data_IF_798731390643
#
_entry.id   IF_798731390643
#
_cell.length_a   1.000
_cell.length_b   1.000
_cell.length_c   1.000
_cell.angle_alpha   90.00
_cell.angle_beta   90.00
_cell.angle_gamma   90.00
#
_symmetry.space_group_name_H-M   'P 1'
#
loop_
_entity.id
_entity.type
_entity.pdbx_description
1 polymer ?
#
# COMPACT_ATOMS: atom_id res chain seq x y z
N UNK A 1 2.44 -51.98 33.25
CA UNK A 1 3.96 -51.19 32.75
C UNK A 1 3.74 -52.04 31.13
N UNK A 2 2.93 -51.41 30.12
CA UNK A 2 3.01 -50.26 29.31
C UNK A 2 4.34 -49.80 28.84
N UNK A 3 4.28 -50.28 27.47
CA UNK A 3 5.07 -49.87 26.31
C UNK A 3 4.50 -49.61 25.46
N UNK A 4 3.94 -48.39 25.70
CA UNK A 4 2.88 -47.63 24.27
C UNK A 4 4.30 -46.86 23.41
N UNK A 5 4.20 -47.08 22.33
CA UNK A 5 5.55 -46.77 21.36
C UNK A 5 5.27 -45.13 20.91
N UNK A 6 5.04 -44.30 21.91
CA UNK A 6 4.94 -43.09 21.34
C UNK A 6 5.75 -42.43 19.88
N UNK A 7 4.74 -42.47 18.93
CA UNK A 7 5.38 -42.11 17.58
C UNK A 7 5.37 -40.57 18.06
N UNK A 8 5.88 -39.61 18.04
CA UNK A 8 6.34 -38.70 17.75
C UNK A 8 6.38 -38.29 16.77
N UNK A 9 5.01 -37.62 16.61
CA UNK A 9 4.54 -36.82 15.54
C UNK A 9 5.61 -35.61 15.36
N UNK A 10 6.99 -35.59 14.42
CA UNK A 10 7.68 -34.30 13.91
C UNK A 10 6.59 -33.59 13.35
N UNK A 11 6.39 -32.36 13.35
CA UNK A 11 5.60 -31.42 13.11
C UNK A 11 6.26 -31.09 11.69
N UNK A 12 5.93 -31.76 10.30
CA UNK A 12 6.49 -31.45 9.64
C UNK A 12 6.40 -29.91 9.07
N UNK A 13 7.03 -29.50 9.16
CA UNK A 13 7.45 -28.47 8.96
C UNK A 13 7.19 -27.70 7.21
N UNK A 14 7.29 -29.24 6.50
CA UNK A 14 7.56 -29.35 4.72
C UNK A 14 6.06 -29.36 3.96
N UNK A 15 5.31 -29.25 5.09
CA UNK A 15 3.66 -29.18 4.23
C UNK A 15 2.89 -28.10 4.29
N UNK A 16 3.44 -26.82 4.78
CA UNK A 16 3.24 -25.56 4.61
C UNK A 16 4.12 -24.69 4.25
N UNK A 17 4.46 -24.30 2.86
CA UNK A 17 6.03 -23.54 2.90
C UNK A 17 5.86 -22.76 1.61
N UNK A 18 4.67 -21.44 1.83
CA UNK A 18 4.77 -20.45 1.30
C UNK A 18 5.65 -19.65 1.20
N UNK A 19 6.19 -18.99 -0.27
CA UNK A 19 6.69 -17.60 -0.09
C UNK A 19 6.25 -16.36 -0.62
N UNK A 20 6.48 -14.96 -0.31
CA UNK A 20 5.70 -14.13 -0.40
C UNK A 20 6.87 -12.84 -0.96
N UNK A 21 6.64 -12.10 -1.71
CA UNK A 21 7.32 -10.92 -1.78
C UNK A 21 6.77 -9.63 -1.81
N UNK A 22 6.67 -8.77 -1.00
CA UNK A 22 5.61 -7.53 -1.27
C UNK A 22 6.44 -6.46 -1.85
N UNK A 23 5.69 -5.58 -2.83
CA UNK A 23 5.92 -4.43 -3.62
C UNK A 23 5.17 -3.10 -3.25
N UNK A 24 5.64 -2.38 -3.28
CA UNK A 24 4.52 -1.07 -3.10
C UNK A 24 4.95 0.12 -4.91
N UNK A 25 3.65 0.59 -5.10
CA UNK A 25 4.37 1.72 -6.07
C UNK A 25 4.64 2.74 -5.98
N UNK A 26 4.53 3.30 -4.91
CA UNK A 26 5.10 4.73 -3.85
C UNK A 26 5.54 4.04 -2.82
N UNK A 27 6.60 4.70 -1.70
CA UNK A 27 6.34 4.34 -0.64
C UNK A 27 6.63 5.91 0.31
N UNK A 28 6.52 6.66 -0.05
CA UNK A 28 6.92 8.17 0.51
C UNK A 28 5.84 8.19 1.60
N UNK A 29 6.48 8.89 2.45
CA UNK A 29 5.56 9.25 3.66
C UNK A 29 4.67 10.31 3.04
N UNK A 30 3.06 10.40 3.76
CA UNK A 30 1.57 10.91 3.58
C UNK A 30 1.48 10.31 2.15
N UNK A 31 1.90 9.82 0.78
CA UNK A 31 1.50 9.46 -0.06
C UNK A 31 0.58 8.20 -0.07
N UNK A 32 -0.69 7.78 -0.60
CA UNK A 32 -1.31 6.93 -0.66
C UNK A 32 -0.40 6.01 -1.90
N UNK A 33 -0.22 4.74 -1.45
CA UNK A 33 0.44 3.54 -1.88
C UNK A 33 -0.75 2.16 -2.06
N UNK A 34 -0.25 2.12 -3.46
CA UNK A 34 -0.61 0.71 -3.93
C UNK A 34 0.54 -0.33 -3.18
N UNK A 35 -0.15 -1.39 -2.82
CA UNK A 35 1.00 -3.17 -2.50
C UNK A 35 0.43 -3.62 -3.23
N UNK A 36 1.32 -4.65 -4.05
CA UNK A 36 1.42 -5.83 -4.50
C UNK A 36 2.23 -7.24 -3.93
N UNK A 37 1.33 -8.03 -4.00
CA UNK A 37 2.56 -9.20 -3.06
C UNK A 37 2.42 -10.54 -3.85
N UNK A 38 3.45 -10.96 -4.33
CA UNK A 38 3.61 -12.12 -5.37
C UNK A 38 3.87 -13.41 -4.38
N UNK A 39 3.06 -14.08 -4.09
CA UNK A 39 3.35 -15.14 -2.87
C UNK A 39 2.94 -16.68 -4.27
N UNK A 40 3.57 -17.64 -3.64
CA UNK A 40 4.00 -19.06 -4.33
C UNK A 40 3.12 -20.00 -3.40
N UNK A 41 2.64 -20.93 -3.75
CA UNK A 41 1.86 -22.09 -3.22
C UNK A 41 2.78 -23.17 -3.59
N UNK A 42 3.79 -23.81 -3.38
CA UNK A 42 4.57 -24.87 -4.17
C UNK A 42 3.71 -26.25 -3.97
N UNK A 43 3.94 -27.06 -5.31
CA UNK A 43 3.09 -28.31 -5.31
C UNK A 43 3.55 -28.89 -4.07
N UNK A 44 2.64 -30.01 -3.88
CA UNK A 44 2.93 -31.14 -2.22
C UNK A 44 2.42 -30.39 -0.91
N UNK A 45 2.14 -28.95 -1.13
CA UNK A 45 2.10 -27.73 0.25
C UNK A 45 0.34 -27.94 0.20
N UNK A 46 0.51 -28.00 1.57
CA UNK A 46 -1.50 -27.25 1.67
C UNK A 46 -1.53 -25.45 0.93
N UNK A 47 -2.33 -25.48 0.83
CA UNK A 47 -2.96 -24.26 0.71
C UNK A 47 -3.36 -23.54 1.88
N UNK A 48 -3.87 -22.35 1.31
CA UNK A 48 -3.92 -21.48 2.57
C UNK A 48 -5.56 -21.42 2.99
N UNK A 49 -5.77 -21.23 4.26
CA UNK A 49 -7.05 -21.20 3.94
C UNK A 49 -7.59 -19.19 4.90
N UNK A 50 -6.26 -18.05 5.16
CA UNK A 50 -5.88 -16.97 5.16
C UNK A 50 -4.92 -16.28 4.91
N UNK A 51 -5.06 -15.16 4.64
CA UNK A 51 -3.38 -14.07 4.73
C UNK A 51 -4.34 -13.08 5.11
N UNK A 52 -3.08 -12.56 6.21
CA UNK A 52 -3.17 -11.55 6.46
C UNK A 52 -2.26 -10.60 6.85
N UNK A 53 -2.18 -9.73 5.77
CA UNK A 53 -0.89 -8.23 5.88
C UNK A 53 -1.51 -7.40 6.88
N UNK A 54 -0.11 -7.05 7.79
CA UNK A 54 0.01 -5.99 8.93
C UNK A 54 0.73 -5.24 8.51
N UNK A 55 1.04 -3.76 8.57
CA UNK A 55 1.45 -2.66 8.41
C UNK A 55 1.55 -2.24 10.00
N UNK A 56 3.25 -1.94 10.28
CA UNK A 56 3.35 -1.51 11.71
C UNK A 56 3.18 0.32 12.00
N UNK A 57 3.36 0.74 10.83
CA UNK A 57 2.44 2.58 11.06
C UNK A 57 1.89 2.70 9.15
N UNK A 58 1.42 3.84 9.40
CA UNK A 58 0.37 4.43 8.55
C UNK A 58 -0.59 4.02 8.63
N UNK A 59 -1.75 4.92 8.08
CA UNK A 59 -3.02 4.57 7.64
C UNK A 59 -3.70 4.31 6.42
N UNK A 60 -4.96 3.22 6.73
CA UNK A 60 -5.44 3.14 5.31
C UNK A 60 -6.50 4.44 5.26
N UNK A 61 -7.01 4.98 3.68
CA UNK A 61 -7.69 5.86 3.66
C UNK A 61 -8.93 5.81 3.01
N UNK A 62 -9.97 5.56 3.75
CA UNK A 62 -11.03 4.82 3.05
C UNK A 62 -12.35 6.12 2.34
N UNK A 63 -11.76 7.63 2.36
CA UNK A 63 -12.45 8.39 1.91
C UNK A 63 -12.94 8.49 0.56
N UNK A 64 -13.98 8.50 0.53
CA UNK A 64 -14.76 8.84 -1.43
C UNK A 64 -14.74 7.53 -2.00
N UNK A 65 -14.35 6.29 -1.21
CA UNK A 65 -14.67 4.97 -1.51
C UNK A 65 -16.33 4.59 -1.40
N UNK A 66 -16.63 3.42 -2.26
CA UNK A 66 -18.10 3.29 -2.39
C UNK A 66 -18.30 2.16 -2.64
N UNK A 67 -19.38 1.06 -2.18
CA UNK A 67 -19.61 -0.19 -3.08
C UNK A 67 -19.79 -0.15 -4.04
N UNK A 68 -19.12 -1.57 -4.97
CA UNK A 68 -19.29 -1.83 -6.04
C UNK A 68 -17.86 -1.03 -6.71
N UNK A 69 -17.35 -0.12 -6.15
CA UNK A 69 -15.89 0.31 -6.43
C UNK A 69 -14.94 -1.07 -6.44
N UNK A 70 -13.68 -0.80 -7.78
CA UNK A 70 -12.92 -1.63 -7.57
C UNK A 70 -12.04 -1.08 -7.28
N UNK A 71 -11.38 -1.71 -6.09
CA UNK A 71 -10.03 -1.72 -5.20
C UNK A 71 -8.99 -2.41 -5.00
N UNK A 72 -8.81 -3.24 -6.24
CA UNK A 72 -7.85 -4.08 -6.83
C UNK A 72 -8.00 -5.62 -7.22
N UNK A 73 -7.06 -6.43 -6.85
CA UNK A 73 -7.59 -8.15 -8.15
C UNK A 73 -6.39 -8.62 -7.65
N UNK A 74 -7.15 -10.13 -7.50
CA UNK A 74 -6.02 -11.37 -7.36
C UNK A 74 -6.08 -12.10 -8.61
N UNK A 75 -5.06 -12.68 -9.05
CA UNK A 75 -4.79 -12.85 -10.33
C UNK A 75 -3.86 -14.66 -9.44
N UNK A 76 -4.57 -15.57 -10.26
CA UNK A 76 -4.05 -16.59 -9.91
C UNK A 76 -3.63 -17.29 -10.94
N UNK A 77 -2.24 -17.46 -11.39
CA UNK A 77 -1.17 -18.71 -12.44
C UNK A 77 -1.49 -20.10 -12.49
N UNK A 78 -2.78 -20.92 -13.37
CA UNK A 78 -2.50 -22.25 -13.58
C UNK A 78 -1.75 -22.64 -14.15
N UNK A 79 -0.80 -23.22 -13.98
CA UNK A 79 0.33 -24.25 -15.27
C UNK A 79 0.23 -25.43 -14.31
N UNK A 80 -0.71 -26.76 -14.94
CA UNK A 80 -0.81 -27.78 -14.65
C UNK A 80 0.06 -28.53 -15.84
N UNK A 81 1.28 -29.49 -15.87
CA UNK A 81 1.39 -29.88 -16.70
C UNK A 81 1.96 -31.71 -16.75
N UNK A 82 0.96 -32.55 -17.22
CA UNK A 82 0.29 -33.89 -16.70
C UNK A 82 0.80 -34.77 -18.16
N UNK A 83 1.59 -35.87 -18.52
CA UNK A 83 1.73 -36.39 -20.04
C UNK A 83 0.50 -36.37 -20.43
N UNK A 84 -0.78 -36.07 -19.99
CA UNK A 84 -1.40 -36.73 -20.77
C UNK A 84 -2.42 -35.36 -21.32
N UNK A 85 -2.24 -34.71 -20.36
CA UNK A 85 -3.40 -32.86 -20.28
C UNK A 85 -2.27 -31.60 -19.74
N UNK A 86 -1.88 -30.89 -20.56
CA UNK A 86 -1.42 -29.35 -19.66
C UNK A 86 -3.00 -28.76 -19.73
N UNK A 87 -3.15 -28.11 -18.37
CA UNK A 87 -3.26 -26.56 -18.59
C UNK A 87 -3.07 -25.35 -18.26
N UNK A 88 -3.47 -24.48 -18.84
CA UNK A 88 -2.51 -23.68 -18.53
C UNK A 88 -3.40 -22.07 -18.95
N UNK A 89 -3.54 -21.23 -17.78
CA UNK A 89 -4.18 -19.91 -18.00
C UNK A 89 -4.39 -19.21 -16.38
N UNK A 90 -5.05 -18.55 -16.73
CA UNK A 90 -5.20 -17.54 -15.06
C UNK A 90 -6.48 -17.86 -14.48
N UNK A 91 -6.90 -17.71 -13.44
CA UNK A 91 -8.30 -16.94 -12.90
C UNK A 91 -8.03 -15.25 -12.04
N UNK A 92 -8.81 -14.80 -12.78
CA UNK A 92 -8.44 -12.99 -12.61
C UNK A 92 -9.81 -12.68 -11.65
N UNK A 93 -9.44 -13.05 -10.47
CA UNK A 93 -10.93 -12.01 -9.30
C UNK A 93 -10.80 -10.42 -9.45
N UNK A 94 -11.87 -9.69 -9.62
CA UNK A 94 -11.65 -8.33 -9.20
C UNK A 94 -11.84 -8.16 -7.67
N UNK A 95 -11.19 -7.50 -6.84
CA UNK A 95 -11.74 -7.42 -5.75
C UNK A 95 -12.37 -5.84 -5.19
N UNK A 96 -13.65 -6.05 -5.39
CA UNK A 96 -15.10 -4.87 -5.13
C UNK A 96 -15.57 -4.49 -3.80
N UNK A 97 -15.51 -3.02 -3.72
CA UNK A 97 -15.87 -3.05 -2.29
C UNK A 97 -17.44 -3.43 -1.77
N UNK A 98 -17.77 -3.81 -0.86
CA UNK A 98 -18.65 -4.37 -0.19
C UNK A 98 -18.93 -3.71 0.98
N UNK A 99 -18.45 -3.29 1.76
CA UNK A 99 -19.02 -1.97 2.80
C UNK A 99 -17.91 -1.17 3.18
N UNK A 100 -18.24 0.16 3.41
CA UNK A 100 -17.06 1.28 3.89
C UNK A 100 -17.52 2.00 5.07
N UNK A 101 -16.76 1.93 5.99
CA UNK A 101 -16.65 2.96 7.30
C UNK A 101 -15.64 4.17 7.34
N UNK A 102 -15.30 4.35 8.84
CA UNK A 102 -14.38 5.36 8.87
C UNK A 102 -13.22 4.55 9.27
N UNK A 103 -12.64 3.49 9.73
CA UNK A 103 -11.88 2.64 9.78
C UNK A 103 -12.21 1.14 9.32
N UNK A 104 -13.02 1.11 8.60
CA UNK A 104 -13.05 -0.56 8.17
C UNK A 104 -13.57 -0.10 6.38
N UNK A 105 -12.71 -1.19 5.56
CA UNK A 105 -13.36 -1.40 4.29
C UNK A 105 -13.72 -2.84 4.17
N UNK A 106 -14.67 -3.42 3.84
CA UNK A 106 -15.23 -4.99 3.59
C UNK A 106 -14.80 -4.67 2.05
N UNK A 107 -14.28 -5.99 1.23
CA UNK A 107 -14.67 -5.78 -0.36
C UNK A 107 -14.38 -7.82 0.05
N UNK A 108 -14.92 -8.20 -1.94
CA UNK A 108 -15.11 -9.49 -2.01
C UNK A 108 -13.88 -9.37 -3.49
N UNK A 109 -13.20 -10.55 -3.43
CA UNK A 109 -12.48 -11.28 -4.42
C UNK A 109 -13.33 -11.46 -5.50
N UNK A 110 -14.65 -11.21 -6.49
CA UNK A 110 -15.00 -12.10 -7.41
C UNK A 110 -14.54 -12.53 -8.78
N UNK A 111 -14.70 -13.31 -8.87
CA UNK A 111 -13.90 -14.08 -9.92
C UNK A 111 -14.85 -13.58 -11.58
N UNK A 112 -14.10 -12.93 -12.67
CA UNK A 112 -14.78 -12.17 -13.64
C UNK A 112 -14.05 -12.54 -14.62
N UNK A 113 -12.81 -13.50 -14.64
CA UNK A 113 -12.36 -14.18 -16.04
C UNK A 113 -11.44 -15.06 -15.29
N UNK A 114 -11.65 -15.94 -16.22
CA UNK A 114 -11.12 -17.01 -16.99
C UNK A 114 -10.05 -17.23 -18.24
N UNK A 115 -8.65 -17.25 -18.41
CA UNK A 115 -8.34 -17.22 -19.49
C UNK A 115 -7.42 -19.04 -19.98
N UNK A 116 -7.08 -19.59 -20.81
CA UNK A 116 -6.95 -20.43 -21.63
C UNK A 116 -7.59 -21.80 -21.52
N UNK A 117 -7.10 -22.69 -20.87
CA UNK A 117 -7.95 -24.43 -20.61
C UNK A 117 -8.33 -23.91 -19.42
N UNK A 118 -7.80 -23.48 -18.50
CA UNK A 118 -8.37 -23.34 -16.84
C UNK A 118 -9.46 -24.24 -16.75
N UNK A 119 -10.67 -23.08 -16.98
CA UNK A 119 -12.26 -24.05 -17.10
C UNK A 119 -12.24 -25.10 -17.26
N UNK A 120 -11.84 -25.66 -18.41
CA UNK A 120 -11.68 -26.89 -19.04
C UNK A 120 -10.90 -28.16 -18.00
N UNK A 121 -9.74 -27.62 -17.87
CA UNK A 121 -9.47 -28.25 -16.69
C UNK A 121 -9.62 -28.48 -15.44
N UNK A 122 -10.30 -27.52 -14.61
CA UNK A 122 -10.91 -27.28 -13.43
C UNK A 122 -12.03 -28.35 -13.33
N UNK A 123 -13.07 -28.25 -14.63
CA UNK A 123 -14.33 -29.05 -14.87
C UNK A 123 -13.62 -30.52 -15.01
N UNK A 124 -12.63 -31.50 -15.28
CA UNK A 124 -11.62 -32.14 -15.66
C UNK A 124 -11.42 -32.94 -13.97
N UNK A 125 -11.09 -31.89 -13.16
CA UNK A 125 -10.59 -32.39 -11.93
C UNK A 125 -11.73 -32.45 -11.27
N UNK A 126 -13.39 -31.99 -11.35
CA UNK A 126 -14.45 -32.02 -10.67
C UNK A 126 -15.14 -31.04 -10.04
N UNK A 127 -14.20 -29.30 -10.15
CA UNK A 127 -14.07 -28.16 -9.82
C UNK A 127 -15.35 -27.63 -10.77
N UNK A 128 -16.18 -27.11 -10.55
CA UNK A 128 -17.00 -26.11 -11.22
C UNK A 128 -16.33 -24.96 -11.35
N UNK A 129 -17.02 -24.65 -12.24
CA UNK A 129 -16.12 -23.29 -13.23
C UNK A 129 -16.87 -21.85 -11.92
N UNK A 130 -15.71 -21.39 -11.61
CA UNK A 130 -16.13 -20.50 -10.38
C UNK A 130 -16.50 -18.94 -10.96
N UNK A 131 -16.29 -18.60 -12.31
CA UNK A 131 -16.60 -17.24 -12.82
C UNK A 131 -18.00 -16.81 -12.13
N UNK A 132 -18.18 -15.54 -11.46
CA UNK A 132 -19.26 -14.99 -10.95
C UNK A 132 -19.48 -15.55 -9.62
N UNK A 133 -18.20 -16.17 -8.79
CA UNK A 133 -18.66 -16.71 -7.82
C UNK A 133 -16.94 -15.77 -7.12
N UNK A 134 -17.54 -15.53 -5.65
CA UNK A 134 -16.27 -14.83 -4.66
C UNK A 134 -15.44 -16.02 -4.58
N UNK A 135 -14.11 -15.45 -4.70
CA UNK A 135 -13.10 -16.17 -4.16
C UNK A 135 -12.66 -16.21 -3.16
N UNK A 136 -12.60 -14.75 -2.37
CA UNK A 136 -11.95 -14.63 -1.11
C UNK A 136 -12.85 -12.99 -0.42
N UNK A 137 -13.06 -13.43 0.43
CA UNK A 137 -13.16 -12.11 1.39
C UNK A 137 -12.21 -11.33 1.92
N UNK A 138 -12.52 -10.34 1.50
CA UNK A 138 -11.73 -8.68 1.75
C UNK A 138 -12.10 -7.71 3.41
N UNK A 139 -10.98 -7.62 4.26
CA UNK A 139 -11.39 -6.93 4.97
C UNK A 139 -9.83 -5.91 5.13
N UNK A 140 -10.00 -4.61 5.10
CA UNK A 140 -8.94 -3.27 5.22
C UNK A 140 -9.67 -2.93 6.72
N UNK A 141 -8.40 -2.86 7.62
CA UNK A 141 -8.56 -2.25 9.05
C UNK A 141 -7.58 -1.11 8.83
N UNK A 142 -7.88 -0.05 9.34
CA UNK A 142 -7.20 0.99 9.90
C UNK A 142 -6.97 0.77 11.46
N UNK A 143 -5.88 1.19 11.80
CA UNK A 143 -5.37 0.76 13.11
C UNK A 143 -5.58 3.08 13.92
N UNK A 144 -5.94 3.18 14.70
CA UNK A 144 -6.14 4.69 15.22
C UNK A 144 -4.29 5.12 15.73
N UNK A 145 -4.07 6.39 15.49
CA UNK A 145 -3.34 7.33 15.84
C UNK A 145 -1.97 6.60 14.56
N UNK A 146 -2.16 6.83 13.62
CA UNK A 146 -1.18 5.99 12.37
C UNK A 146 -0.23 5.18 12.81
N UNK A 147 -1.34 4.02 13.31
CA UNK A 147 -0.10 2.72 14.61
C UNK A 147 -0.05 1.56 13.04
N UNK A 148 -0.36 1.82 11.88
CA UNK A 148 -0.52 0.95 11.17
C UNK A 148 -1.89 0.13 10.38
N UNK A 149 -1.85 -0.36 9.93
CA UNK A 149 -3.40 -1.27 9.04
C UNK A 149 -3.20 -2.71 9.08
N UNK A 150 -4.47 -3.51 8.65
CA UNK A 150 -4.24 -5.19 8.45
C UNK A 150 -5.22 -4.91 6.97
N UNK A 151 -4.90 -5.97 6.25
CA UNK A 151 -5.72 -6.68 5.18
C UNK A 151 -5.48 -7.73 5.81
N UNK A 152 -6.87 -8.31 5.76
CA UNK A 152 -7.50 -10.04 6.17
C UNK A 152 -7.80 -10.22 5.24
N UNK A 153 -7.33 -11.42 4.49
CA UNK A 153 -8.41 -11.86 3.37
C UNK A 153 -8.57 -13.77 3.66
N UNK A 154 -9.50 -14.06 3.54
CA UNK A 154 -10.09 -15.43 3.98
C UNK A 154 -10.59 -16.12 2.65
N UNK A 155 -10.22 -17.74 2.31
CA UNK A 155 -10.97 -17.94 1.38
C UNK A 155 -12.42 -18.47 1.28
N UNK A 156 -13.18 -18.09 0.32
CA UNK A 156 -14.39 -18.38 0.34
C UNK A 156 -15.10 -19.87 0.17
N UNK A 157 -14.03 -20.27 -0.12
CA UNK A 157 -14.14 -21.72 -0.68
C UNK A 157 -14.64 -22.16 -2.01
N UNK A 158 -14.51 -21.03 -3.07
CA UNK A 158 -14.70 -21.00 -4.46
C UNK A 158 -14.32 -21.49 -5.40
N UNK A 159 -12.77 -21.46 -4.65
CA UNK A 159 -11.22 -22.29 -5.60
C UNK A 159 -10.62 -23.44 -4.74
N UNK A 160 -10.24 -24.34 -5.82
CA UNK A 160 -10.33 -25.33 -5.22
C UNK A 160 -8.42 -24.80 -4.64
N UNK A 161 -8.07 -24.25 -3.40
CA UNK A 161 -6.82 -23.91 -2.70
C UNK A 161 -7.15 -24.59 -1.37
N UNK A 162 -7.95 -25.44 -1.42
CA UNK A 162 -7.98 -25.59 0.22
C UNK A 162 -7.40 -27.55 -0.21
N UNK A 163 -6.42 -27.84 0.98
CA UNK A 163 -5.93 -29.13 1.02
C UNK A 163 -4.77 -29.22 1.01
N UNK A 164 -3.78 -30.61 0.28
CA UNK A 164 -2.83 -30.43 -0.27
C UNK A 164 -2.55 -30.06 -2.10
N UNK A 165 -1.79 -29.26 -2.30
CA UNK A 165 -1.85 -29.10 -3.67
C UNK A 165 -1.20 -29.63 -4.37
N UNK A 166 -1.77 -30.04 -5.72
CA UNK A 166 -1.04 -31.00 -6.64
C UNK A 166 -0.06 -30.39 -7.95
N UNK A 167 -0.13 -28.89 -7.53
CA UNK A 167 0.50 -28.15 -8.84
C UNK A 167 0.83 -26.78 -8.18
N UNK A 168 1.87 -26.03 -8.42
CA UNK A 168 2.44 -24.66 -8.00
C UNK A 168 1.36 -23.77 -8.20
N UNK A 169 0.93 -22.47 -6.88
CA UNK A 169 0.06 -21.93 -7.15
C UNK A 169 0.66 -20.46 -6.70
N UNK A 170 1.04 -19.59 -8.32
CA UNK A 170 1.37 -18.41 -7.94
C UNK A 170 -0.20 -17.96 -7.81
N UNK A 171 0.14 -16.50 -6.67
CA UNK A 171 -0.84 -15.84 -6.77
C UNK A 171 -0.55 -13.90 -6.30
N UNK A 172 -1.12 -13.42 -7.61
CA UNK A 172 -0.32 -12.52 -6.99
C UNK A 172 -1.74 -11.28 -6.53
N UNK A 173 -1.75 -10.85 -5.72
CA UNK A 173 -2.78 -9.92 -5.12
C UNK A 173 -2.27 -8.31 -5.39
N UNK A 174 -2.83 -7.11 -5.70
CA UNK A 174 -2.75 -5.69 -6.14
C UNK A 174 -3.82 -5.07 -5.56
N UNK A 175 -3.35 -4.26 -5.04
CA UNK A 175 -4.51 -3.10 -4.43
C UNK A 175 -4.27 -1.37 -5.05
N UNK A 176 -5.22 -1.01 -5.13
CA UNK A 176 -5.57 0.19 -5.71
C UNK A 176 -4.54 1.13 -4.78
N UNK A 177 -4.16 2.60 -4.79
CA UNK A 177 -3.44 3.37 -3.44
C UNK A 177 -4.51 3.66 -2.37
N UNK A 178 -4.17 2.50 -1.67
CA UNK A 178 -5.36 2.76 -0.49
C UNK A 178 -4.58 2.95 0.83
N UNK A 179 -2.92 2.66 0.84
CA UNK A 179 -2.40 2.88 1.94
C UNK A 179 -1.45 4.16 1.96
N UNK A 180 -1.57 4.98 3.23
CA UNK A 180 -0.43 6.13 3.42
C UNK A 180 0.18 5.75 4.31
N UNK A 181 1.58 5.56 3.67
CA UNK A 181 2.68 5.16 5.23
C UNK A 181 3.08 6.63 5.70
N UNK A 182 3.22 6.51 6.78
CA UNK A 182 3.33 7.46 7.97
C UNK A 182 4.50 8.41 7.38
N UNK A 183 4.36 9.62 7.85
CA UNK A 183 5.16 10.77 7.45
C UNK A 183 6.52 11.11 8.29
N UNK A 184 6.09 10.77 9.70
CA UNK A 184 6.94 10.42 10.90
C UNK A 184 7.19 8.91 11.00
N UNK A 185 6.96 8.01 10.37
CA UNK A 185 7.62 6.77 10.40
C UNK A 185 8.73 6.01 10.10
N UNK A 186 10.13 6.12 10.46
CA UNK A 186 10.89 5.50 9.70
C UNK A 186 10.59 3.97 8.86
N UNK A 187 11.52 3.68 8.72
CA UNK A 187 11.33 1.93 7.87
C UNK A 187 9.87 1.41 7.60
N UNK A 188 8.85 1.34 6.66
CA UNK A 188 7.53 0.54 7.00
C UNK A 188 8.25 -1.00 7.21
N UNK A 189 7.53 -1.89 8.48
CA UNK A 189 7.49 -3.09 8.95
C UNK A 189 5.81 -3.55 8.56
N UNK A 190 6.01 -4.42 7.16
CA UNK A 190 5.22 -5.23 6.96
C UNK A 190 5.29 -6.82 7.42
N UNK A 191 4.24 -7.26 7.99
CA UNK A 191 4.41 -8.79 8.41
C UNK A 191 2.85 -9.48 7.84
N UNK A 192 3.64 -10.41 6.87
CA UNK A 192 2.45 -11.22 5.81
C UNK A 192 2.64 -12.61 6.97
N UNK A 193 1.31 -12.77 7.04
CA UNK A 193 1.21 -13.87 7.79
C UNK A 193 0.00 -15.28 7.38
N UNK A 194 0.34 -16.26 6.95
CA UNK A 194 -0.42 -17.27 6.18
C UNK A 194 -1.26 -17.96 7.15
N UNK A 195 -2.02 -18.74 7.21
CA UNK A 195 -2.56 -20.01 8.11
C UNK A 195 -3.03 -20.80 6.91
N UNK A 196 -2.87 -21.77 7.45
CA UNK A 196 -3.10 -23.60 6.36
C UNK A 196 -4.45 -23.74 6.83
N UNK A 197 -4.36 -24.98 6.10
CA UNK A 197 -6.03 -26.00 6.17
C UNK A 197 -6.08 -26.20 7.50
N UNK A 198 -4.77 -26.94 8.07
CA UNK A 198 -4.54 -27.90 9.13
C UNK A 198 -4.08 -26.87 10.47
N UNK A 199 -4.12 -25.39 9.76
CA UNK A 199 -3.72 -24.58 11.14
C UNK A 199 -2.18 -24.06 11.17
N UNK A 200 -1.44 -24.90 10.64
CA UNK A 200 -0.12 -24.09 10.62
C UNK A 200 0.05 -22.74 10.06
N UNK A 201 0.66 -22.04 10.70
CA UNK A 201 1.02 -20.90 10.47
C UNK A 201 2.49 -20.70 10.31
N UNK A 202 2.89 -19.50 9.34
CA UNK A 202 3.71 -18.78 8.55
C UNK A 202 3.79 -17.77 8.59
N UNK A 203 4.86 -16.83 9.15
CA UNK A 203 4.72 -15.10 9.20
C UNK A 203 6.25 -14.88 8.31
N UNK A 204 6.09 -13.83 7.47
CA UNK A 204 7.32 -13.02 6.49
C UNK A 204 6.85 -11.70 7.06
N UNK A 205 8.40 -11.10 7.81
CA UNK A 205 9.01 -9.82 8.41
C UNK A 205 9.42 -8.74 6.80
N UNK A 206 8.82 -8.10 6.31
CA UNK A 206 9.78 -7.35 5.38
C UNK A 206 9.93 -6.02 5.85
N UNK A 207 11.08 -5.55 5.69
CA UNK A 207 11.39 -3.79 5.71
C UNK A 207 11.60 -3.18 4.99
N UNK A 208 10.60 -2.17 4.73
CA UNK A 208 10.96 -1.36 3.62
C UNK A 208 11.30 0.15 4.09
N UNK A 209 12.76 0.13 3.92
CA UNK A 209 13.50 1.29 3.78
C UNK A 209 12.57 3.19 3.38
N UNK A 210 12.54 3.47 3.83
CA UNK A 210 12.68 4.96 3.83
C UNK A 210 13.68 5.42 3.85
N UNK A 211 14.25 6.13 1.96
CA UNK A 211 15.02 6.67 1.86
C UNK A 211 14.73 8.46 2.38
N UNK A 212 13.81 8.60 2.51
CA UNK A 212 13.88 10.17 2.77
C UNK A 212 12.39 10.13 3.86
N UNK A 213 12.82 11.04 4.99
CA UNK A 213 11.90 11.45 5.79
C UNK A 213 11.15 13.09 4.76
N UNK A 214 10.36 13.43 4.78
CA UNK A 214 9.96 14.45 4.10
C UNK A 214 10.49 15.52 4.05
N UNK A 215 11.72 15.74 3.95
CA UNK A 215 12.63 17.29 3.84
C UNK A 215 13.01 17.08 5.66
N UNK A 216 12.94 18.23 5.71
CA UNK A 216 12.58 19.00 7.60
C UNK A 216 11.25 19.72 7.41
N UNK A 217 10.67 19.66 8.29
CA UNK A 217 9.27 20.06 9.16
C UNK A 217 9.75 22.03 8.77
N UNK A 218 8.79 22.73 8.06
CA UNK A 218 9.17 23.90 7.33
C UNK A 218 7.35 24.83 7.42
N UNK A 219 7.16 25.76 7.46
CA UNK A 219 6.22 26.68 7.01
C UNK A 219 6.45 27.00 5.37
N UNK A 220 5.16 26.54 5.15
CA UNK A 220 5.07 27.00 3.40
C UNK A 220 4.82 28.69 3.22
N UNK A 221 5.13 29.44 2.37
CA UNK A 221 5.47 30.80 2.34
C UNK A 221 6.76 31.43 2.93
N UNK A 222 7.12 30.91 3.99
CA UNK A 222 8.08 31.44 5.06
C UNK A 222 9.84 31.53 4.17
N UNK A 223 9.84 31.51 3.10
CA UNK A 223 11.02 31.43 2.04
C UNK A 223 12.55 31.97 2.41
N UNK A 224 12.31 33.04 3.40
CA UNK A 224 12.90 33.49 4.25
C UNK A 224 13.83 32.90 5.41
N UNK A 225 13.04 31.63 5.65
CA UNK A 225 13.15 30.96 6.81
C UNK A 225 13.38 31.36 8.53
N UNK A 226 12.64 32.83 9.10
CA UNK A 226 12.52 33.35 9.50
C UNK A 226 11.50 33.52 10.53
N UNK A 227 10.54 32.13 10.56
CA UNK A 227 9.05 32.31 11.22
C UNK A 227 8.14 32.85 11.03
N UNK A 228 7.85 33.53 10.42
CA UNK A 228 6.83 34.55 9.91
C UNK A 228 6.50 35.22 8.57
N UNK A 229 5.20 34.42 8.23
CA UNK A 229 4.61 34.72 6.99
C UNK A 229 4.60 36.27 6.60
N UNK A 230 5.25 36.82 5.93
CA UNK A 230 4.79 38.71 5.60
C UNK A 230 5.63 39.07 4.78
N UNK A 231 5.61 40.19 4.21
CA UNK A 231 5.96 40.61 2.74
C UNK A 231 7.81 40.38 2.62
N UNK A 232 8.74 40.08 3.82
CA UNK A 232 10.36 39.78 3.24
C UNK A 232 10.35 38.55 3.03
N UNK A 233 9.58 37.72 3.02
CA UNK A 233 9.14 36.34 1.82
C UNK A 233 9.18 36.57 0.35
N UNK A 234 7.79 37.56 0.01
CA UNK A 234 7.93 37.77 -1.21
C UNK A 234 9.52 38.72 -1.64
N UNK A 235 9.55 39.58 -1.00
CA UNK A 235 10.87 40.16 -1.44
C UNK A 235 11.91 39.40 -1.13
N UNK A 236 12.06 38.45 -0.68
CA UNK A 236 13.46 37.20 -0.77
C UNK A 236 12.91 36.64 -2.06
N UNK A 237 12.07 36.10 -2.37
CA UNK A 237 12.06 35.01 -3.01
C UNK A 237 12.31 35.82 -4.47
N UNK A 238 11.89 37.38 -4.62
CA UNK A 238 11.77 38.37 -5.99
C UNK A 238 13.76 38.47 -6.05
N UNK A 239 14.24 38.36 -5.02
CA UNK A 239 15.32 38.54 -5.23
C UNK A 239 16.82 37.53 -5.01
N UNK A 240 16.29 36.79 -4.75
CA UNK A 240 16.79 35.24 -5.32
C UNK A 240 16.61 34.86 -6.87
N UNK A 241 15.10 34.97 -7.52
CA UNK A 241 15.11 35.37 -8.56
C UNK A 241 15.45 35.90 -10.14
N UNK A 242 15.42 37.07 -9.58
CA UNK A 242 15.76 38.20 -10.17
C UNK A 242 16.75 39.04 -10.02
N UNK A 243 17.48 38.88 -8.51
CA UNK A 243 18.41 39.66 -8.10
C UNK A 243 19.86 39.14 -8.10
N UNK A 244 20.70 39.64 -6.94
CA UNK A 244 21.38 38.95 -6.24
C UNK A 244 21.52 38.32 -5.21
N UNK A 245 20.64 37.96 -4.64
CA UNK A 245 20.05 37.54 -3.67
C UNK A 245 20.40 35.74 -3.70
N UNK A 246 20.79 35.53 -2.34
CA UNK A 246 20.78 33.83 -2.46
C UNK A 246 19.23 33.32 -2.49
N UNK A 247 19.78 31.92 -3.05
CA UNK A 247 18.83 30.90 -3.02
C UNK A 247 18.19 30.78 -1.77
N UNK A 248 16.82 30.13 -1.35
CA UNK A 248 16.34 30.04 -0.05
C UNK A 248 16.80 28.30 0.14
N UNK A 249 17.18 27.88 1.87
CA UNK A 249 17.80 27.38 2.40
C UNK A 249 16.01 26.07 2.67
N UNK A 250 15.54 26.76 2.00
CA UNK A 250 13.95 25.55 2.10
C UNK A 250 13.56 25.99 0.61
N UNK A 251 13.75 24.64 -0.32
CA UNK A 251 12.78 25.20 -1.09
C UNK A 251 11.34 25.14 -1.06
N UNK A 252 9.93 24.55 -0.21
CA UNK A 252 9.35 24.29 -0.36
C UNK A 252 9.06 24.92 0.51
N UNK A 253 9.58 25.69 1.35
CA UNK A 253 9.17 26.99 2.26
C UNK A 253 8.72 28.08 1.17
N UNK A 254 9.57 28.16 -0.31
CA UNK A 254 10.04 29.26 -1.05
C UNK A 254 8.60 28.87 -2.08
N UNK A 255 8.04 27.48 -2.80
CA UNK A 255 7.44 27.58 -3.69
C UNK A 255 5.96 27.83 -2.61
N UNK A 256 5.09 28.82 -2.89
CA UNK A 256 4.25 29.41 -1.98
C UNK A 256 2.92 28.94 -2.38
N UNK A 257 3.11 28.62 -3.65
CA UNK A 257 1.61 28.19 -4.15
C UNK A 257 1.72 26.72 -4.76
N UNK A 258 2.72 26.13 -3.88
CA UNK A 258 2.62 24.69 -3.57
C UNK A 258 2.73 23.62 -4.89
N UNK A 259 3.14 24.54 -6.47
CA UNK A 259 3.51 23.79 -8.25
C UNK A 259 4.34 23.28 -8.29
N UNK A 260 5.67 22.82 -7.34
CA UNK A 260 6.48 22.03 -7.71
C UNK A 260 7.45 22.99 -8.40
N UNK A 261 7.74 24.17 -8.38
CA UNK A 261 8.21 24.91 -9.08
C UNK A 261 8.61 26.59 -8.64
N UNK A 262 9.39 26.87 -8.13
CA UNK A 262 9.94 28.13 -7.40
C UNK A 262 9.87 29.30 -8.61
N UNK A 263 9.28 30.52 -9.09
CA UNK A 263 9.06 31.29 -9.52
C UNK A 263 8.49 32.23 -9.58
N UNK A 264 7.97 33.56 -10.16
CA UNK A 264 7.23 34.99 -9.77
C UNK A 264 5.83 34.46 -9.59
N UNK A 265 5.03 33.32 -9.73
CA UNK A 265 3.73 33.11 -9.12
C UNK A 265 4.25 33.07 -7.60
N UNK A 266 5.33 31.95 -7.08
CA UNK A 266 5.43 32.28 -5.61
C UNK A 266 5.27 33.69 -4.94
N UNK A 267 5.99 34.75 -5.21
CA UNK A 267 6.04 36.17 -4.96
C UNK A 267 4.64 36.80 -4.71
N UNK A 268 3.47 36.68 -6.18
CA UNK A 268 2.57 37.00 -6.85
C UNK A 268 1.62 36.50 -5.61
N UNK A 269 1.45 34.99 -5.35
CA UNK A 269 0.78 34.02 -4.41
C UNK A 269 0.77 34.59 -2.71
N UNK A 270 1.95 34.68 -2.62
CA UNK A 270 1.90 35.36 -0.99
C UNK A 270 1.64 36.59 -0.98
N UNK A 271 1.78 37.87 -2.06
CA UNK A 271 1.40 39.36 -1.50
C UNK A 271 -0.18 38.97 -2.25
N UNK A 272 -0.44 37.89 -2.90
CA UNK A 272 -1.89 38.51 -3.07
C UNK A 272 -3.10 37.28 -1.58
N UNK A 273 -2.24 36.58 -0.59
CA UNK A 273 -2.47 36.27 0.54
C UNK A 273 -2.28 37.12 1.48
N UNK A 274 -1.99 38.38 1.41
CA UNK A 274 -1.12 39.12 2.67
C UNK A 274 -1.77 40.46 2.72
N UNK A 275 -2.50 40.96 1.26
CA UNK A 275 -2.93 42.06 0.47
C UNK A 275 -3.72 41.86 -0.05
N UNK A 276 -4.54 41.18 -0.72
CA UNK A 276 -5.99 40.91 -1.74
C UNK A 276 -6.36 40.25 -1.13
N UNK A 277 -6.59 39.81 0.10
CA UNK A 277 -7.80 38.51 0.36
C UNK A 277 -7.77 37.48 -0.55
N UNK A 278 -6.30 36.57 -0.99
CA UNK A 278 -5.86 35.36 -1.73
C UNK A 278 -5.87 34.34 -0.65
N UNK A 279 -5.90 33.09 -1.16
CA UNK A 279 -5.74 31.87 -0.22
C UNK A 279 -3.99 32.29 0.42
N UNK A 280 -4.18 31.40 1.68
CA UNK A 280 -3.58 31.54 2.52
C UNK A 280 -2.81 30.24 1.67
N UNK A 281 -1.04 29.91 1.75
CA UNK A 281 -0.66 28.66 1.20
C UNK A 281 -1.17 27.35 2.08
N UNK A 282 -1.20 26.24 1.49
CA UNK A 282 -1.20 24.89 1.47
C UNK A 282 -0.64 24.51 2.60
N UNK A 283 -0.86 23.31 3.60
CA UNK A 283 -0.40 22.81 4.56
C UNK A 283 1.22 22.92 4.28
N UNK A 284 2.30 22.87 5.34
CA UNK A 284 2.14 22.86 6.30
C UNK A 284 2.09 24.91 5.84
N UNK A 285 0.89 25.27 6.72
CA UNK A 285 0.58 26.96 6.04
C UNK A 285 1.53 27.49 7.38
N UNK A 286 1.92 28.54 7.21
CA UNK A 286 2.01 29.55 8.33
C UNK A 286 1.67 29.67 9.13
N UNK A 287 3.02 29.72 10.52
CA UNK A 287 2.63 29.49 12.10
C UNK A 287 2.36 27.98 12.46
N UNK A 288 2.50 27.13 11.21
CA UNK A 288 2.32 25.52 12.12
C UNK A 288 3.39 24.78 11.10
N UNK A 289 4.77 24.52 11.90
CA UNK A 289 5.58 23.32 11.47
C UNK A 289 4.85 22.53 11.10
N UNK A 290 5.52 21.89 9.49
CA UNK A 290 5.04 20.49 9.20
C UNK A 290 5.53 19.55 7.72
N UNK A 291 5.24 18.87 7.44
CA UNK A 291 6.09 18.01 6.22
C UNK A 291 5.59 18.52 5.10
N UNK A 292 5.99 18.50 4.13
CA UNK A 292 5.58 19.03 2.54
C UNK A 292 4.83 17.50 2.25
N UNK A 293 3.46 17.43 2.19
CA UNK A 293 2.29 16.01 2.02
C UNK A 293 2.22 15.99 0.63
N UNK A 294 2.96 17.04 0.18
CA UNK A 294 2.50 17.43 -1.34
C UNK A 294 4.31 17.16 -2.19
N UNK A 295 5.27 16.47 -1.65
CA UNK A 295 6.39 16.39 -1.83
C UNK A 295 6.30 15.42 -3.41
N UNK A 296 6.00 15.63 -4.41
CA UNK A 296 6.20 14.76 -5.28
C UNK A 296 7.29 15.63 -6.41
N UNK A 297 8.11 16.57 -6.19
CA UNK A 297 8.89 17.32 -6.89
C UNK A 297 10.02 17.26 -6.45
N UNK A 298 10.99 17.67 -7.47
CA UNK A 298 12.47 17.77 -6.91
C UNK A 298 12.87 19.36 -5.95
N UNK A 299 12.06 19.47 -5.38
CA UNK A 299 11.84 20.95 -4.20
C UNK A 299 12.25 20.07 -3.01
N UNK A 300 13.29 20.21 -2.08
CA UNK A 300 13.58 20.11 -0.57
C UNK A 300 14.06 20.96 0.12
N UNK A 301 13.52 20.60 1.42
CA UNK A 301 13.65 21.76 2.75
C UNK A 301 15.11 21.02 3.27
N UNK A 302 16.32 21.76 2.81
CA UNK A 302 17.79 21.34 3.06
C UNK A 302 18.20 21.60 4.20
N UNK A 303 17.75 23.07 4.86
CA UNK A 303 17.42 23.43 6.62
C UNK A 303 16.34 24.57 6.65
N UNK A 304 15.58 24.07 7.57
CA UNK A 304 14.94 25.56 8.01
C UNK A 304 14.70 25.15 9.34
N UNK A 305 14.98 26.29 9.96
CA UNK A 305 15.56 26.67 11.70
C UNK A 305 14.07 27.36 12.38
N UNK A 306 13.11 27.67 12.08
CA UNK A 306 11.99 28.27 12.52
C UNK A 306 11.06 26.75 13.40
N UNK A 307 11.33 25.61 12.86
CA UNK A 307 11.13 24.43 13.51
C UNK A 307 12.17 24.11 14.23
#
# INVERSE_FOLDING_TARGET
>A
MVLALLAMATPCSAQFDPSVTTSFDNLQGGFASGFSQDVLFPEGSEGPTSLVVQFDKGSFDFVGFVPGQQVGSAVIDIFIQTPVVIVAGQIIAEVQISTVSSDTMGAVAMVTEITGNVAAGLALLGFPNPTGQIAFDVLFTDLPDDTGGTMSVTDAGSLPLTGILDFNVPLIWTTEPIFRHSPAGGDLGVNTTFTSTTGAVVSFDELFPLADALGLEFQRGDCNTDGSFNIADAIFSLDSLFGSGVEGSCGDACDSNDDGSINIADAIFTLAALFSGGTMPAPPTPGTCGWDETNIDTLFCAMYNAC
#
